data_IF_289861868453
#
_entry.id   IF_289861868453
#
_cell.length_a   1.000
_cell.length_b   1.000
_cell.length_c   1.000
_cell.angle_alpha   90.00
_cell.angle_beta   90.00
_cell.angle_gamma   90.00
#
_symmetry.space_group_name_H-M   'P 1'
#
loop_
_entity.id
_entity.type
_entity.pdbx_description
1 polymer ?
#
# COMPACT_ATOMS: atom_id res chain seq x y z
N UNK A 1 27.62 -21.63 -4.70
CA UNK A 1 27.58 -20.43 -5.51
C UNK A 1 26.42 -20.56 -6.28
N UNK A 2 26.11 -21.16 -6.67
CA UNK A 2 24.77 -21.81 -7.93
C UNK A 2 23.60 -21.08 -6.99
N UNK A 3 23.04 -21.18 -6.03
CA UNK A 3 21.89 -20.86 -5.07
C UNK A 3 21.85 -19.41 -4.73
N UNK A 4 22.59 -18.94 -4.58
CA UNK A 4 23.21 -17.24 -4.15
C UNK A 4 22.80 -16.74 -5.58
N UNK A 5 23.33 -16.70 -6.82
CA UNK A 5 23.36 -16.36 -7.90
C UNK A 5 22.35 -16.68 -8.22
N UNK A 6 21.01 -17.56 -8.43
CA UNK A 6 19.81 -17.94 -8.72
C UNK A 6 19.04 -17.22 -8.24
N UNK A 7 18.88 -16.99 -6.54
CA UNK A 7 18.45 -16.18 -5.65
C UNK A 7 18.39 -14.31 -6.07
N UNK A 8 19.67 -14.22 -6.47
CA UNK A 8 20.01 -12.70 -6.60
C UNK A 8 19.04 -12.15 -7.77
N UNK A 9 19.44 -13.20 -9.19
CA UNK A 9 18.91 -12.92 -10.54
C UNK A 9 17.00 -12.93 -10.27
N UNK A 10 16.30 -13.97 -9.47
CA UNK A 10 15.14 -14.13 -9.45
C UNK A 10 14.58 -13.42 -8.79
N UNK A 11 15.03 -12.58 -7.32
CA UNK A 11 14.92 -12.23 -6.20
C UNK A 11 13.61 -11.39 -6.40
N UNK A 12 13.31 -10.38 -7.15
CA UNK A 12 11.73 -9.60 -7.45
C UNK A 12 9.95 -10.68 -7.76
N UNK A 13 10.99 -11.72 -8.69
CA UNK A 13 10.06 -12.98 -8.71
C UNK A 13 9.40 -13.97 -7.66
N UNK A 14 10.51 -13.87 -6.87
CA UNK A 14 10.19 -14.67 -5.38
C UNK A 14 9.15 -13.87 -4.51
N UNK A 15 9.95 -12.50 -4.41
CA UNK A 15 9.07 -11.60 -3.67
C UNK A 15 7.43 -11.42 -4.21
N UNK A 16 7.20 -11.18 -5.18
CA UNK A 16 6.36 -11.25 -5.67
C UNK A 16 5.33 -12.51 -5.37
N UNK A 17 5.65 -13.72 -5.82
CA UNK A 17 5.33 -15.19 -5.12
C UNK A 17 5.11 -15.50 -4.02
N UNK A 18 6.04 -14.78 -2.94
CA UNK A 18 5.49 -15.10 -1.81
C UNK A 18 4.69 -14.05 -1.33
N UNK A 19 4.72 -12.53 -1.54
CA UNK A 19 2.98 -11.72 -1.65
C UNK A 19 2.36 -11.90 -1.73
N UNK A 20 1.96 -12.54 -2.85
CA UNK A 20 0.90 -13.45 -3.88
C UNK A 20 0.15 -14.73 -2.85
N UNK A 21 1.17 -15.34 -2.29
CA UNK A 21 0.75 -16.38 -1.68
C UNK A 21 -0.24 -15.96 -0.62
N UNK A 22 0.82 -15.09 0.14
CA UNK A 22 0.23 -14.67 1.65
C UNK A 22 -0.78 -14.09 1.50
N UNK A 23 -1.45 -12.78 0.40
CA UNK A 23 -2.46 -12.28 -0.31
C UNK A 23 -3.60 -13.42 -0.30
N UNK A 24 -3.24 -14.42 -1.16
CA UNK A 24 -4.56 -15.43 -1.20
C UNK A 24 -5.30 -16.14 -0.52
N UNK A 25 -3.41 -16.65 0.86
CA UNK A 25 -4.26 -17.31 2.22
C UNK A 25 -4.83 -16.38 2.76
N UNK A 26 -4.75 -15.04 2.80
CA UNK A 26 -5.67 -14.18 4.00
C UNK A 26 -6.82 -13.90 3.23
N UNK A 27 -6.84 -14.26 1.86
CA UNK A 27 -7.98 -13.86 0.84
C UNK A 27 -9.51 -15.03 1.14
N UNK A 28 -8.79 -16.15 0.91
CA UNK A 28 -9.50 -17.57 1.26
C UNK A 28 -9.92 -17.38 2.83
N UNK A 29 -9.23 -16.97 3.72
CA UNK A 29 -9.54 -16.75 5.03
C UNK A 29 -11.28 -15.38 4.96
N UNK A 30 -10.67 -14.44 4.39
CA UNK A 30 -11.34 -13.70 4.21
C UNK A 30 -13.24 -13.92 3.29
N UNK A 31 -12.98 -15.02 2.36
CA UNK A 31 -13.84 -15.20 1.35
C UNK A 31 -15.14 -16.04 2.23
N UNK A 32 -14.39 -17.02 3.06
CA UNK A 32 -15.31 -17.89 4.27
C UNK A 32 -15.48 -17.03 5.33
N UNK A 33 -15.69 -15.58 5.39
CA UNK A 33 -16.17 -14.60 6.13
C UNK A 33 -15.37 -14.73 7.84
N UNK A 34 -14.26 -15.24 8.11
CA UNK A 34 -13.76 -15.84 9.35
C UNK A 34 -13.17 -14.34 9.80
N UNK A 35 -13.02 -14.36 11.01
CA UNK A 35 -12.44 -12.91 11.75
C UNK A 35 -11.29 -13.89 12.21
N UNK A 36 -9.91 -12.74 11.63
CA UNK A 36 -8.76 -14.12 12.06
C UNK A 36 -8.37 -13.57 13.28
N UNK A 37 -7.72 -14.68 14.67
CA UNK A 37 -7.13 -13.83 15.41
C UNK A 37 -6.28 -12.83 15.44
N UNK A 38 -5.33 -13.15 14.65
CA UNK A 38 -4.25 -11.57 13.99
C UNK A 38 -5.13 -10.31 14.14
N UNK A 39 -6.13 -10.37 13.74
CA UNK A 39 -7.19 -8.90 13.65
C UNK A 39 -7.28 -8.58 14.87
N UNK A 40 -7.78 -9.87 15.83
CA UNK A 40 -7.87 -9.23 17.19
C UNK A 40 -6.75 -8.62 18.29
N UNK A 41 -6.09 -9.75 18.09
CA UNK A 41 -4.61 -9.21 18.53
C UNK A 41 -4.21 -8.16 18.19
N UNK A 42 -4.09 -7.94 16.58
CA UNK A 42 -3.65 -6.71 16.15
C UNK A 42 -4.25 -5.15 16.61
N UNK A 43 -5.48 -5.18 16.57
CA UNK A 43 -6.62 -4.34 17.13
C UNK A 43 -6.28 -3.87 18.63
N UNK A 44 -5.94 -5.28 19.51
CA UNK A 44 -5.59 -5.01 20.86
C UNK A 44 -3.94 -4.10 21.19
N UNK A 45 -3.45 -4.53 19.98
CA UNK A 45 -2.21 -4.60 20.36
C UNK A 45 -2.35 -2.79 20.29
N UNK A 46 -2.82 -2.33 18.75
CA UNK A 46 -2.85 -0.77 18.54
C UNK A 46 -3.63 -0.28 19.95
N UNK A 47 -4.71 -0.55 20.25
CA UNK A 47 -5.60 0.15 21.18
C UNK A 47 -4.98 0.54 22.25
N UNK A 48 -4.53 -0.76 23.13
CA UNK A 48 -3.67 -0.77 24.18
C UNK A 48 -2.47 0.58 24.13
N UNK A 49 -2.04 0.21 23.28
CA UNK A 49 -0.44 1.11 23.54
C UNK A 49 -0.56 2.91 22.54
N UNK A 50 -1.74 2.36 21.57
CA UNK A 50 -1.26 3.95 20.57
C UNK A 50 -2.87 4.47 20.95
N UNK A 51 -3.52 3.88 21.06
CA UNK A 51 -5.19 5.18 21.30
C UNK A 51 -4.86 6.16 22.44
N UNK A 52 -5.08 7.62 22.52
CA UNK A 52 -5.45 8.10 22.92
C UNK A 52 -5.64 9.57 22.86
N UNK A 53 -5.84 10.60 23.26
CA UNK A 53 -6.71 12.04 23.36
C UNK A 53 -5.84 12.46 22.30
N UNK A 54 -4.58 12.63 22.66
CA UNK A 54 -3.29 12.90 21.67
C UNK A 54 -2.80 12.44 20.66
N UNK A 55 -2.98 11.15 20.59
CA UNK A 55 -2.70 10.56 19.47
C UNK A 55 -3.80 10.43 18.46
N UNK A 56 -4.78 10.44 18.40
CA UNK A 56 -6.30 10.18 17.55
C UNK A 56 -6.25 11.75 16.28
N UNK A 57 -6.15 12.60 17.17
CA UNK A 57 -5.72 13.89 15.87
C UNK A 57 -4.57 13.77 14.90
N UNK A 58 -3.35 12.78 15.22
CA UNK A 58 -2.53 11.89 14.42
C UNK A 58 -2.99 11.37 13.57
N UNK A 59 -3.34 10.37 13.93
CA UNK A 59 -3.79 8.93 12.99
C UNK A 59 -4.44 10.10 12.16
N UNK A 60 -5.45 10.66 12.50
CA UNK A 60 -6.37 11.33 11.33
C UNK A 60 -6.12 12.12 10.17
N UNK A 61 -4.84 12.81 10.86
CA UNK A 61 -4.02 13.39 9.82
C UNK A 61 -3.30 12.88 9.06
N UNK A 62 -2.41 11.59 9.77
CA UNK A 62 -1.75 10.58 8.54
C UNK A 62 -2.66 10.14 7.65
N UNK A 63 -3.95 9.32 8.06
CA UNK A 63 -4.53 9.11 7.31
C UNK A 63 -5.05 9.66 5.89
N UNK A 64 -4.76 11.17 5.89
CA UNK A 64 -5.23 11.91 4.75
C UNK A 64 -4.52 11.37 3.43
N UNK A 65 -2.94 11.61 3.81
CA UNK A 65 -2.14 11.55 2.71
C UNK A 65 -2.00 10.03 2.22
N UNK A 66 -3.02 9.03 2.55
CA UNK A 66 -3.36 7.94 1.55
C UNK A 66 -4.97 8.10 0.99
N UNK A 67 -5.41 9.28 1.47
CA UNK A 67 -7.13 9.62 0.78
C UNK A 67 -6.79 9.64 -0.94
N UNK A 68 -7.80 9.35 -1.08
CA UNK A 68 -8.03 10.25 -2.66
C UNK A 68 -7.44 11.27 -3.08
N UNK A 69 -8.65 12.28 -2.26
CA UNK A 69 -8.34 13.73 -2.71
C UNK A 69 -6.38 14.12 -2.91
N UNK A 70 -6.01 13.93 -1.76
CA UNK A 70 -4.39 13.99 -1.63
C UNK A 70 -3.64 13.53 -2.59
N UNK A 71 -3.91 11.74 -3.21
CA UNK A 71 -3.35 11.53 -3.89
C UNK A 71 -3.23 11.80 -5.21
N UNK A 72 -4.59 12.08 -5.71
CA UNK A 72 -4.74 12.86 -6.79
C UNK A 72 -4.27 13.98 -6.82
N UNK A 73 -4.43 15.30 -6.31
CA UNK A 73 -3.28 16.26 -5.66
C UNK A 73 -1.91 16.27 -6.65
N UNK A 74 -1.58 15.00 -5.21
CA UNK A 74 -0.08 14.81 -5.58
C UNK A 74 0.79 14.10 -6.20
N UNK A 75 -0.58 13.47 -7.70
CA UNK A 75 -0.53 12.95 -8.72
C UNK A 75 -0.22 14.34 -9.79
N UNK A 76 -1.10 15.16 -9.60
CA UNK A 76 -1.49 16.32 -10.54
C UNK A 76 0.22 17.18 -10.67
N UNK A 77 0.19 17.28 -9.52
CA UNK A 77 1.70 18.27 -9.23
C UNK A 77 3.05 17.78 -9.77
N UNK A 78 3.37 16.57 -9.35
CA UNK A 78 4.02 15.86 -10.03
C UNK A 78 4.11 15.61 -11.21
N UNK A 79 3.14 15.39 -12.39
CA UNK A 79 3.07 15.35 -13.55
C UNK A 79 3.23 16.92 -14.11
N UNK A 80 3.06 17.68 -13.43
CA UNK A 80 3.49 18.93 -13.49
C UNK A 80 4.85 19.52 -13.58
N UNK A 81 5.42 18.93 -12.30
CA UNK A 81 6.79 19.38 -11.92
C UNK A 81 7.70 18.21 -12.93
N UNK A 82 7.61 17.10 -12.97
CA UNK A 82 8.49 16.20 -13.33
C UNK A 82 8.14 16.26 -14.83
N UNK A 83 9.32 16.84 -15.55
CA UNK A 83 10.19 17.50 -16.91
C UNK A 83 9.79 15.74 -17.98
N UNK A 84 9.95 14.50 -17.27
CA UNK A 84 10.03 13.82 -18.25
C UNK A 84 8.26 13.33 -18.40
N UNK A 85 7.47 13.64 -19.10
CA UNK A 85 6.35 13.29 -19.37
C UNK A 85 5.80 11.60 -19.62
N UNK A 86 6.64 10.67 -19.67
CA UNK A 86 6.65 8.95 -19.81
C UNK A 86 6.88 9.32 -18.52
N UNK A 87 7.80 9.69 -17.40
CA UNK A 87 7.49 9.24 -16.00
C UNK A 87 6.38 9.80 -15.15
N UNK A 88 5.58 11.06 -15.34
CA UNK A 88 4.68 11.69 -15.12
C UNK A 88 3.07 10.79 -15.41
N UNK A 89 3.46 10.15 -16.32
CA UNK A 89 2.19 9.53 -16.94
C UNK A 89 2.63 7.73 -16.30
N UNK A 90 3.35 7.43 -15.84
CA UNK A 90 3.65 6.31 -15.30
C UNK A 90 3.34 6.72 -14.12
N UNK A 91 3.09 7.92 -12.75
CA UNK A 91 3.00 7.70 -11.93
C UNK A 91 1.19 7.52 -12.07
N UNK A 92 0.65 8.21 -12.63
CA UNK A 92 -0.27 8.69 -13.18
C UNK A 92 -1.07 7.23 -13.11
N UNK A 93 -0.77 6.17 -14.59
CA UNK A 93 -1.30 5.47 -14.55
C UNK A 93 -1.35 4.17 -13.32
N UNK A 94 -0.41 4.38 -12.14
CA UNK A 94 -0.15 3.50 -11.20
C UNK A 94 -1.05 3.57 -10.12
N UNK A 95 -1.92 5.00 -10.38
CA UNK A 95 -2.62 5.06 -9.33
C UNK A 95 -4.10 5.07 -9.67
N UNK A 96 -4.06 4.77 -11.27
CA UNK A 96 -5.46 4.37 -12.11
C UNK A 96 -5.38 3.28 -11.78
N UNK A 97 -4.29 2.71 -11.77
CA UNK A 97 -4.56 0.77 -12.44
C UNK A 97 -4.99 0.14 -10.51
N UNK A 98 -4.21 0.97 -9.63
CA UNK A 98 -4.40 0.15 -8.63
C UNK A 98 -5.54 0.45 -7.84
N UNK A 99 -5.68 1.95 -7.98
CA UNK A 99 -7.47 2.30 -7.31
C UNK A 99 -8.34 1.32 -8.05
N UNK A 100 -8.50 0.77 -9.33
CA UNK A 100 -9.78 -0.15 -9.95
C UNK A 100 -9.31 -1.22 -9.51
N UNK A 101 -7.90 -1.94 -9.55
CA UNK A 101 -7.65 -2.90 -8.67
C UNK A 101 -8.36 -3.15 -7.34
N UNK A 102 -7.94 -2.28 -6.90
CA UNK A 102 -8.66 -2.58 -5.45
C UNK A 102 -10.13 -2.36 -5.30
N UNK A 103 -10.96 -1.54 -5.85
CA UNK A 103 -12.41 -1.30 -6.49
C UNK A 103 -12.85 -2.91 -6.82
N UNK A 104 -11.90 -3.45 -7.84
CA UNK A 104 -12.69 -5.37 -8.35
C UNK A 104 -12.51 -5.98 -6.79
N UNK A 105 -11.10 -5.92 -6.05
CA UNK A 105 -11.15 -7.06 -5.36
C UNK A 105 -12.24 -6.65 -3.89
N UNK A 106 -12.33 -5.23 -3.69
CA UNK A 106 -13.27 -4.95 -2.80
C UNK A 106 -15.10 -5.88 -3.35
N UNK A 107 -15.31 -6.02 -4.46
CA UNK A 107 -16.26 -6.26 -5.07
C UNK A 107 -16.31 -7.67 -5.23
N UNK A 108 -15.37 -8.36 -5.11
CA UNK A 108 -15.74 -10.16 -5.29
C UNK A 108 -15.79 -10.37 -4.01
N UNK A 109 -14.62 -9.63 -2.94
CA UNK A 109 -14.69 -10.55 -1.61
C UNK A 109 -15.40 -9.75 -0.44
N UNK A 110 -16.37 -8.75 -0.83
CA UNK A 110 -17.11 -7.98 -0.02
C UNK A 110 -17.33 -8.26 1.85
N UNK A 111 -16.04 -8.19 1.95
CA UNK A 111 -15.98 -8.50 3.51
C UNK A 111 -16.17 -6.87 4.16
N UNK A 112 -17.29 -7.07 5.60
CA UNK A 112 -17.90 -6.32 6.27
C UNK A 112 -16.95 -5.72 6.89
N UNK A 113 -16.80 -4.26 7.47
CA UNK A 113 -16.12 -3.37 8.29
C UNK A 113 -15.95 -3.87 9.77
N UNK A 114 -15.51 -3.89 10.17
CA UNK A 114 -15.04 -3.77 11.95
C UNK A 114 -16.52 -2.39 11.97
N UNK A 115 -17.54 -3.25 13.22
CA UNK A 115 -18.45 -1.81 13.85
C UNK A 115 -18.26 -1.67 15.36
N UNK A 116 -17.33 -2.21 15.90
CA UNK A 116 -17.16 -2.34 17.87
C UNK A 116 -16.68 -0.89 18.24
N UNK A 117 -15.35 -0.58 17.31
CA UNK A 117 -14.32 0.38 17.60
C UNK A 117 -14.16 1.49 16.93
N UNK A 118 -15.09 1.82 15.48
CA UNK A 118 -14.72 3.13 14.93
C UNK A 118 -14.85 4.69 15.80
N UNK A 119 -13.75 5.16 15.33
CA UNK A 119 -13.21 6.41 15.45
C UNK A 119 -13.43 7.33 14.43
N UNK A 120 -14.13 6.81 13.32
CA UNK A 120 -14.07 7.87 11.93
C UNK A 120 -15.58 6.93 11.37
N UNK A 121 -16.25 7.87 10.26
CA UNK A 121 -17.46 6.62 9.28
C UNK A 121 -16.52 6.19 8.09
N UNK A 122 -16.47 5.12 7.28
CA UNK A 122 -16.05 4.98 6.52
C UNK A 122 -17.33 3.94 5.78
N UNK A 123 -17.45 3.98 4.35
CA UNK A 123 -18.51 3.10 3.96
C UNK A 123 -17.61 2.29 2.76
N UNK A 124 -18.83 1.56 2.07
CA UNK A 124 -18.42 0.18 1.30
C UNK A 124 -17.31 -0.81 2.08
N UNK A 125 -17.04 -2.20 1.35
CA UNK A 125 -16.28 -2.97 1.67
C UNK A 125 -14.99 -2.99 2.13
N UNK A 126 -14.45 -3.96 3.39
CA UNK A 126 -13.10 -3.79 4.03
C UNK A 126 -12.21 -4.30 3.64
N UNK A 127 -12.46 -5.13 3.03
CA UNK A 127 -11.11 -6.09 2.52
C UNK A 127 -10.68 -5.75 0.48
N UNK A 128 -9.67 -5.44 0.15
CA UNK A 128 -8.51 -4.75 0.85
C UNK A 128 -8.10 -3.57 1.59
N UNK A 129 -7.77 -3.22 2.94
CA UNK A 129 -7.56 -1.49 2.98
C UNK A 129 -7.27 -0.77 1.48
N UNK A 130 -8.10 0.21 1.22
CA UNK A 130 -7.52 0.90 -0.12
C UNK A 130 -6.87 2.38 0.26
N UNK A 131 -6.55 2.27 1.70
CA UNK A 131 -5.60 3.25 2.17
C UNK A 131 -4.33 2.75 1.77
N UNK A 132 -4.45 1.35 2.68
CA UNK A 132 -2.86 0.43 2.83
C UNK A 132 -2.66 0.29 1.25
N UNK A 133 -3.79 -0.12 0.93
CA UNK A 133 -3.34 -1.17 -0.87
C UNK A 133 -2.95 0.07 -1.72
N UNK A 134 -3.24 1.21 -1.91
CA UNK A 134 -3.43 2.41 -2.79
C UNK A 134 -1.83 3.24 -2.47
N UNK A 135 -1.80 3.39 -1.06
CA UNK A 135 -0.43 4.32 -0.69
C UNK A 135 0.82 3.50 -0.68
N UNK A 136 0.64 1.99 -0.55
CA UNK A 136 1.97 0.85 -1.28
C UNK A 136 2.35 0.99 -2.51
N UNK A 137 1.57 1.08 -3.26
CA UNK A 137 1.46 0.75 -4.83
C UNK A 137 2.16 2.23 -5.12
N UNK A 138 1.59 3.27 -4.62
CA UNK A 138 1.89 5.13 -5.04
C UNK A 138 3.15 5.43 -4.68
N UNK A 139 2.93 5.56 -3.17
CA UNK A 139 4.77 5.12 -2.51
C UNK A 139 5.53 4.80 -2.93
N UNK A 140 5.41 3.64 -2.90
CA UNK A 140 6.32 2.17 -3.74
C UNK A 140 6.80 2.34 -4.89
N UNK A 141 6.17 2.81 -5.58
CA UNK A 141 6.08 3.60 -7.11
C UNK A 141 7.54 4.73 -6.89
N UNK A 142 7.16 5.52 -5.91
CA UNK A 142 7.80 6.47 -5.91
C UNK A 142 9.72 6.63 -5.26
N UNK A 143 9.42 5.28 -4.34
CA UNK A 143 10.74 5.07 -3.50
C UNK A 143 11.18 4.34 -4.87
N UNK A 144 11.29 3.53 -5.71
CA UNK A 144 11.56 2.87 -6.92
C UNK A 144 12.46 4.15 -8.04
N UNK A 145 11.45 4.64 -8.35
CA UNK A 145 11.84 6.36 -8.94
C UNK A 145 12.99 7.34 -8.31
N UNK A 146 12.91 7.59 -6.98
CA UNK A 146 13.96 8.19 -6.35
C UNK A 146 14.97 7.11 -6.16
N UNK A 147 14.94 5.94 -6.04
CA UNK A 147 16.42 4.85 -5.85
C UNK A 147 17.07 5.27 -7.19
N UNK A 148 16.69 5.02 -8.57
CA UNK A 148 16.77 5.61 -9.95
C UNK A 148 17.15 6.35 -10.45
N UNK A 149 16.66 7.34 -9.59
CA UNK A 149 16.50 8.88 -10.41
C UNK A 149 17.71 9.87 -9.96
N UNK A 150 17.55 9.67 -8.29
CA UNK A 150 18.08 10.67 -7.35
C UNK A 150 19.62 10.23 -6.76
N UNK A 151 20.37 11.12 -7.75
CA UNK A 151 21.77 11.04 -7.35
C UNK A 151 22.39 11.35 -6.45
N UNK A 152 22.02 12.05 -5.52
CA UNK A 152 22.49 12.66 -4.39
C UNK A 152 22.06 11.60 -3.06
N UNK A 153 23.08 10.66 -2.39
CA UNK A 153 22.77 9.54 -1.71
C UNK A 153 21.64 10.04 -0.26
N UNK A 154 22.70 11.05 0.10
CA UNK A 154 21.30 11.36 1.64
C UNK A 154 20.28 11.96 1.33
N UNK A 155 20.09 12.58 0.23
CA UNK A 155 18.53 12.91 0.03
C UNK A 155 17.43 11.52 -1.02
N UNK A 156 17.91 11.03 -1.67
CA UNK A 156 17.71 9.53 -2.17
C UNK A 156 17.08 8.92 -0.39
N UNK A 157 18.27 8.66 0.43
CA UNK A 157 17.67 7.32 1.35
C UNK A 157 16.91 7.92 2.51
N UNK A 158 17.25 9.45 3.17
CA UNK A 158 16.14 9.91 3.85
C UNK A 158 14.64 9.87 3.11
N UNK A 159 14.55 10.29 1.52
CA UNK A 159 13.44 10.23 0.99
C UNK A 159 12.66 8.47 0.97
N UNK A 160 13.49 7.80 1.02
CA UNK A 160 12.48 6.25 0.86
C UNK A 160 12.32 5.86 1.96
N UNK A 161 13.16 6.18 3.39
CA UNK A 161 13.00 5.64 4.61
C UNK A 161 11.41 6.67 5.03
N UNK A 162 11.47 8.05 4.87
CA UNK A 162 10.32 8.84 5.05
C UNK A 162 9.02 8.23 4.49
N UNK A 163 9.13 8.20 3.10
CA UNK A 163 7.85 7.21 2.44
C UNK A 163 7.80 5.81 3.03
N UNK A 164 8.92 5.34 3.25
CA UNK A 164 8.62 4.24 3.96
C UNK A 164 7.73 4.16 5.34
N UNK A 165 8.10 5.03 6.15
CA UNK A 165 7.08 4.99 7.43
C UNK A 165 6.36 5.72 6.82
N UNK A 166 5.54 6.61 6.28
CA UNK A 166 4.55 7.04 5.51
C UNK A 166 3.73 6.08 5.22
N UNK A 167 3.86 4.73 4.54
CA UNK A 167 3.13 3.69 4.06
C UNK A 167 2.47 2.81 5.50
N UNK A 168 3.76 2.78 6.24
CA UNK A 168 3.45 2.09 7.16
C UNK A 168 2.66 2.61 8.50
N UNK A 169 2.65 4.14 8.35
CA UNK A 169 2.12 4.86 9.22
C UNK A 169 0.76 5.11 8.90
N UNK A 170 0.01 5.14 8.05
CA UNK A 170 -1.05 4.95 6.74
C UNK A 170 -1.47 3.46 7.28
N UNK A 171 -1.63 2.48 7.22
CA UNK A 171 -2.01 1.25 7.23
C UNK A 171 -2.01 1.24 9.25
N UNK A 172 -1.18 1.19 9.63
CA UNK A 172 -1.48 1.17 11.03
C UNK A 172 -2.98 2.46 11.33
N UNK A 173 -2.51 3.61 10.62
CA UNK A 173 -3.78 4.63 10.99
C UNK A 173 -5.62 3.71 10.67
N UNK A 174 -4.87 2.84 9.86
CA UNK A 174 -6.80 2.57 9.35
C UNK A 174 -7.17 1.26 10.55
N UNK A 175 -6.54 0.35 11.03
CA UNK A 175 -6.62 0.13 12.59
C UNK A 175 -6.76 0.62 13.78
N UNK A 176 -6.25 1.61 13.75
CA UNK A 176 -5.85 2.80 14.57
C UNK A 176 -7.61 3.29 14.84
N UNK A 177 -7.78 3.76 13.43
CA UNK A 177 -9.38 4.49 13.70
C UNK A 177 -10.42 3.05 13.43
N UNK A 178 -10.38 1.94 13.49
CA UNK A 178 -11.12 1.19 13.44
C UNK A 178 -12.46 0.76 12.27
N UNK A 179 -10.88 1.28 11.45
CA UNK A 179 -12.25 0.64 10.36
C UNK A 179 -11.82 0.11 9.36
N UNK A 180 -10.50 -0.91 9.57
CA UNK A 180 -10.27 -1.69 8.78
C UNK A 180 -9.99 -2.63 10.23
N UNK A 181 -9.69 -4.39 9.58
CA UNK A 181 -8.90 -5.23 10.38
C UNK A 181 -7.40 -5.19 10.01
N UNK A 182 -6.41 -5.94 10.36
CA UNK A 182 -5.00 -6.06 10.44
C UNK A 182 -4.99 -6.84 9.14
N UNK A 183 -5.91 -8.24 8.94
CA UNK A 183 -5.75 -8.32 7.60
C UNK A 183 -6.06 -7.52 6.51
N UNK A 184 -6.90 -6.79 6.72
CA UNK A 184 -6.93 -5.91 5.14
C UNK A 184 -6.10 -5.57 5.23
N UNK A 185 -5.34 -4.56 5.52
CA UNK A 185 -4.07 -3.77 5.45
C UNK A 185 -2.75 -4.98 4.79
N UNK A 186 -2.51 -5.64 5.66
CA UNK A 186 -1.55 -6.99 5.33
C UNK A 186 -1.69 -7.14 3.83
N UNK A 187 -2.81 -7.54 4.01
CA UNK A 187 -3.56 -7.84 2.25
C UNK A 187 -3.62 -6.64 1.74
N UNK A 188 -3.43 -5.88 1.79
CA UNK A 188 -3.30 -4.33 1.00
C UNK A 188 -1.49 -4.22 0.68
N UNK A 189 -1.06 -4.64 1.45
CA UNK A 189 0.39 -4.53 1.46
C UNK A 189 0.82 -6.08 0.33
N UNK A 190 0.38 -6.68 0.49
CA UNK A 190 1.03 -7.90 -0.15
C UNK A 190 0.94 -7.60 -1.60
N UNK A 191 -0.65 -7.90 -1.88
CA UNK A 191 -0.93 -7.94 -3.32
C UNK A 191 -0.38 -6.06 -3.92
N UNK A 192 -0.25 -5.24 -3.13
CA UNK A 192 0.62 -3.68 -3.42
C UNK A 192 1.78 -4.56 -4.19
N UNK A 193 2.44 -4.79 -3.63
CA UNK A 193 4.12 -5.32 -3.98
C UNK A 193 3.91 -6.46 -4.33
N UNK A 194 3.73 -7.35 -5.14
CA UNK A 194 3.34 -8.18 -5.93
C UNK A 194 2.91 -7.13 -7.62
N UNK A 195 1.52 -7.00 -7.27
CA UNK A 195 1.30 -5.59 -8.17
C UNK A 195 3.01 -4.32 -8.70
N UNK A 196 3.60 -3.95 -7.85
CA UNK A 196 4.80 -3.41 -8.06
C UNK A 196 5.90 -4.20 -8.95
N UNK A 197 6.05 -5.13 -8.53
CA UNK A 197 6.83 -6.02 -9.17
C UNK A 197 6.33 -6.20 -11.01
N UNK A 198 4.93 -6.26 -10.53
CA UNK A 198 5.10 -6.84 -12.28
C UNK A 198 4.64 -4.90 -13.34
N UNK A 199 4.37 -4.32 -12.39
CA UNK A 199 4.09 -2.66 -12.55
C UNK A 199 5.42 -2.26 -13.17
N UNK A 200 6.14 -2.49 -12.27
CA UNK A 200 7.55 -1.72 -12.40
C UNK A 200 8.54 -2.47 -13.99
N UNK A 201 8.14 -3.68 -13.52
CA UNK A 201 8.75 -4.29 -14.77
C UNK A 201 8.25 -3.89 -16.44
N UNK A 202 6.56 -3.83 -16.57
CA UNK A 202 6.18 -2.99 -17.43
C UNK A 202 6.01 -2.13 -17.86
N UNK A 203 6.54 -0.98 -17.33
CA UNK A 203 6.63 0.10 -17.58
C UNK A 203 8.15 0.46 -18.10
N UNK A 204 9.06 -0.30 -17.23
CA UNK A 204 10.59 -0.22 -17.63
C UNK A 204 10.35 -0.79 -19.09
N UNK A 205 10.33 -1.75 -19.51
CA UNK A 205 10.27 -2.26 -21.00
C UNK A 205 9.50 -1.24 -21.64
N UNK A 206 8.46 -1.03 -21.10
CA UNK A 206 7.19 -0.03 -22.66
C UNK A 206 7.18 1.10 -22.67
N UNK A 207 7.44 1.85 -21.57
CA UNK A 207 7.66 3.11 -21.36
C UNK A 207 8.67 4.04 -21.30
N UNK A 208 9.88 3.45 -20.22
CA UNK A 208 10.82 4.50 -19.72
C UNK A 208 11.94 4.16 -20.50
N UNK A 209 11.95 2.51 -21.07
CA UNK A 209 13.43 2.20 -21.82
C UNK A 209 13.75 2.24 -23.31
N UNK A 210 11.94 2.83 -24.12
CA UNK A 210 11.78 3.13 -24.96
C UNK A 210 12.03 4.51 -25.65
#
# INVERSE_FOLDING_TARGET
MKIKEFIEKNLKWIILFICLIGFLAIAEDVFHKEIMNGDIIGYKIISRFLISDFTTPIAKFITNFGGAIFLIALTIVLFILIKNKKIGLSIFSNLVIITVLNQLLKNILQRPRPTEYRIIEETGYSFPSGHSMISMAFYGYLIYLIYKYVKNKYVKWTSIVLLSILICSIGISRIYLGVHYTSDVLGGFLISISYLVIYISAVNKFLIEK
#
